data_IF_168154036468
#
_entry.id   IF_168154036468
#
_cell.length_a   1.000
_cell.length_b   1.000
_cell.length_c   1.000
_cell.angle_alpha   90.00
_cell.angle_beta   90.00
_cell.angle_gamma   90.00
#
_symmetry.space_group_name_H-M   'P 1'
#
loop_
_entity.id
_entity.type
_entity.pdbx_description
1 polymer ?
#
# COMPACT_ATOMS: atom_id res chain seq x y z
N UNK A 1 -27.65 -4.90 -20.49
CA UNK A 1 -26.74 -5.09 -19.30
C UNK A 1 -25.24 -5.28 -19.60
N UNK A 2 -24.80 -5.91 -19.77
CA UNK A 2 -23.44 -6.54 -19.92
C UNK A 2 -22.82 -6.05 -21.33
N UNK A 3 -23.56 -5.55 -22.50
CA UNK A 3 -22.98 -4.84 -23.24
C UNK A 3 -22.69 -3.00 -22.77
N UNK A 4 -23.62 -3.00 -22.14
CA UNK A 4 -23.57 -1.43 -21.48
C UNK A 4 -22.09 -2.05 -20.36
N UNK A 5 -22.31 -2.42 -19.61
CA UNK A 5 -21.14 -2.73 -18.60
C UNK A 5 -19.59 -3.11 -19.44
N UNK A 6 -19.47 -3.43 -20.26
CA UNK A 6 -18.22 -3.63 -21.21
C UNK A 6 -18.02 -2.57 -21.82
N UNK A 7 -19.27 -2.09 -22.44
CA UNK A 7 -19.17 -0.37 -23.59
C UNK A 7 -18.31 0.46 -22.00
N UNK A 8 -18.94 0.63 -21.28
CA UNK A 8 -18.18 1.53 -19.99
C UNK A 8 -16.98 1.56 -19.62
N UNK A 9 -16.53 -0.61 -19.40
CA UNK A 9 -15.41 -0.55 -19.21
C UNK A 9 -14.72 -0.44 -20.40
N UNK A 10 -14.82 -0.40 -22.00
CA UNK A 10 -13.64 -0.29 -22.89
C UNK A 10 -13.56 1.49 -22.95
N UNK A 11 -14.63 2.54 -22.43
CA UNK A 11 -14.50 4.10 -22.44
C UNK A 11 -13.60 4.43 -21.48
N UNK A 12 -14.20 3.83 -20.12
CA UNK A 12 -12.70 3.76 -19.49
C UNK A 12 -11.41 3.43 -19.54
N UNK A 13 -11.57 2.63 -19.99
CA UNK A 13 -9.89 2.17 -20.85
C UNK A 13 -9.60 3.37 -22.11
N UNK A 14 -10.26 3.84 -23.11
CA UNK A 14 -10.10 5.09 -23.75
C UNK A 14 -9.54 6.41 -23.01
N UNK A 15 -10.40 6.41 -21.84
CA UNK A 15 -9.96 7.56 -21.57
C UNK A 15 -8.79 7.88 -20.38
N UNK A 16 -8.50 6.55 -19.56
CA UNK A 16 -7.66 6.11 -19.43
C UNK A 16 -5.94 5.92 -20.42
N UNK A 17 -6.02 6.11 -21.20
CA UNK A 17 -5.61 6.00 -22.38
C UNK A 17 -5.26 7.54 -23.26
N UNK A 18 -6.49 8.41 -23.07
CA UNK A 18 -6.48 9.61 -22.96
C UNK A 18 -5.85 10.88 -22.38
N UNK A 19 -5.61 10.02 -20.67
CA UNK A 19 -5.11 11.30 -19.87
C UNK A 19 -3.70 10.59 -19.83
N UNK A 20 -3.29 9.02 -20.20
CA UNK A 20 -2.18 8.44 -20.69
C UNK A 20 -1.12 8.58 -21.06
N UNK A 21 -2.04 9.99 -22.82
CA UNK A 21 -1.43 10.79 -23.66
C UNK A 21 -1.14 12.00 -23.16
N UNK A 22 -1.22 12.53 -21.66
CA UNK A 22 -0.70 13.55 -21.05
C UNK A 22 0.17 13.57 -19.58
N UNK A 23 0.77 11.57 -19.46
CA UNK A 23 1.20 11.44 -18.78
C UNK A 23 2.41 11.19 -19.56
N UNK A 24 3.83 11.39 -19.34
CA UNK A 24 5.30 10.61 -19.67
C UNK A 24 4.83 9.48 -19.88
N UNK A 25 5.62 8.86 -21.31
CA UNK A 25 6.26 7.49 -20.90
C UNK A 25 6.86 7.33 -20.09
N UNK A 26 8.11 7.90 -19.20
CA UNK A 26 8.76 7.77 -18.54
C UNK A 26 7.97 8.20 -17.29
N UNK A 27 6.82 9.19 -16.70
CA UNK A 27 6.19 8.42 -15.44
C UNK A 27 4.86 7.21 -15.49
N UNK A 28 4.74 6.88 -16.62
CA UNK A 28 4.11 5.29 -15.98
C UNK A 28 5.35 4.49 -16.07
N UNK A 29 6.01 4.85 -16.63
CA UNK A 29 7.94 3.58 -16.24
C UNK A 29 7.84 3.75 -15.10
N UNK A 30 8.52 4.96 -14.28
CA UNK A 30 8.66 5.10 -12.96
C UNK A 30 7.80 4.48 -12.18
N UNK A 31 6.31 4.58 -12.34
CA UNK A 31 5.35 4.28 -11.42
C UNK A 31 5.22 2.95 -11.23
N UNK A 32 5.73 2.13 -12.72
CA UNK A 32 5.41 0.52 -12.30
C UNK A 32 6.45 0.03 -12.09
N UNK A 33 7.91 0.56 -11.95
CA UNK A 33 8.66 0.35 -11.20
C UNK A 33 8.71 0.06 -9.58
N UNK A 34 8.29 1.35 -9.48
CA UNK A 34 7.88 1.64 -8.01
C UNK A 34 7.16 0.72 -7.86
N UNK A 35 5.79 0.67 -8.47
CA UNK A 35 4.78 -0.62 -7.83
C UNK A 35 5.58 -1.38 -7.59
N UNK A 36 6.20 -2.19 -8.47
CA UNK A 36 6.95 -3.59 -8.20
C UNK A 36 7.68 -3.81 -6.84
N UNK A 37 8.28 -2.59 -6.38
CA UNK A 37 9.06 -2.41 -5.20
C UNK A 37 8.15 -2.20 -3.97
N UNK A 38 7.03 -1.86 -4.12
CA UNK A 38 6.20 -1.54 -3.04
C UNK A 38 5.92 -2.81 -3.16
N UNK A 39 5.33 -3.33 -3.97
CA UNK A 39 4.64 -4.87 -3.61
C UNK A 39 5.42 -5.77 -2.69
N UNK A 40 6.58 -5.57 -3.55
CA UNK A 40 7.47 -6.85 -2.79
C UNK A 40 7.95 -5.94 -0.97
N UNK A 41 7.53 -5.13 -1.16
CA UNK A 41 7.96 -4.01 0.24
C UNK A 41 6.71 -4.63 1.16
N UNK A 42 5.91 -4.98 0.76
CA UNK A 42 4.22 -5.53 1.18
C UNK A 42 4.32 -6.60 1.52
N UNK A 43 4.81 -7.31 0.40
CA UNK A 43 5.01 -8.94 0.45
C UNK A 43 5.27 -9.16 1.95
N UNK A 44 7.10 -8.78 2.01
CA UNK A 44 7.64 -9.07 3.26
C UNK A 44 7.28 -8.18 4.71
N UNK A 45 6.52 -7.56 4.40
CA UNK A 45 5.45 -7.33 5.51
C UNK A 45 4.55 -8.19 6.10
N UNK A 46 4.43 -9.13 5.29
CA UNK A 46 2.94 -10.02 5.38
C UNK A 46 3.13 -11.39 6.08
N UNK A 47 4.73 -11.41 6.26
CA UNK A 47 5.38 -12.32 7.45
C UNK A 47 4.80 -11.95 8.70
N UNK A 48 5.06 -11.26 9.38
CA UNK A 48 4.63 -10.94 10.30
C UNK A 48 3.36 -11.00 11.26
N UNK A 49 2.39 -10.70 9.93
CA UNK A 49 1.11 -10.79 9.82
C UNK A 49 0.82 -12.25 9.75
N UNK A 50 1.15 -12.96 9.36
CA UNK A 50 0.43 -14.77 9.51
C UNK A 50 0.93 -15.12 11.02
N UNK A 51 1.77 -14.85 11.23
CA UNK A 51 2.09 -15.16 12.90
C UNK A 51 1.29 -14.25 14.15
N UNK A 52 0.83 -12.74 13.83
CA UNK A 52 -0.33 -12.30 14.42
C UNK A 52 -1.49 -12.88 14.05
N UNK A 53 -2.19 -13.52 13.13
CA UNK A 53 -3.02 -13.95 12.88
C UNK A 53 -3.51 -15.22 13.81
N UNK A 54 -2.45 -16.21 13.73
CA UNK A 54 -2.29 -17.50 14.50
C UNK A 54 -1.76 -17.26 15.67
N UNK A 55 -1.39 -16.39 16.34
CA UNK A 55 -1.84 -16.34 17.76
C UNK A 55 -2.88 -15.48 18.32
N UNK A 56 -3.62 -14.31 17.58
CA UNK A 56 -4.99 -14.07 17.84
C UNK A 56 -5.92 -15.04 17.72
N UNK A 57 -5.89 -15.89 16.46
CA UNK A 57 -6.69 -16.97 16.88
C UNK A 57 -7.02 -17.66 18.32
N UNK A 58 -5.54 -18.23 18.46
CA UNK A 58 -5.43 -18.75 19.63
C UNK A 58 -6.04 -18.27 20.81
N UNK A 59 -5.28 -17.22 20.96
CA UNK A 59 -5.95 -16.40 22.21
C UNK A 59 -7.67 -16.13 22.11
N UNK A 60 -8.02 -15.54 20.88
CA UNK A 60 -9.82 -15.14 20.79
C UNK A 60 -10.44 -16.71 20.80
N UNK A 61 -9.77 -17.87 20.89
CA UNK A 61 -10.58 -18.94 21.02
C UNK A 61 -10.71 -19.45 22.62
N UNK A 62 -9.52 -18.98 23.11
CA UNK A 62 -9.18 -19.08 24.52
C UNK A 62 -10.12 -17.89 25.75
N UNK A 63 -10.97 -16.55 24.67
CA UNK A 63 -11.83 -15.81 25.70
C UNK A 63 -10.66 -15.29 26.58
N UNK A 64 -9.41 -14.99 26.10
CA UNK A 64 -8.48 -14.14 27.15
C UNK A 64 -8.25 -13.03 26.48
N UNK A 65 -9.23 -12.33 26.72
CA UNK A 65 -9.06 -10.52 26.11
C UNK A 65 -7.82 -9.80 26.57
N UNK A 66 -7.29 -9.76 27.93
CA UNK A 66 -5.96 -9.08 28.93
C UNK A 66 -4.86 -9.57 27.63
N UNK A 67 -4.64 -10.79 27.35
CA UNK A 67 -3.51 -11.87 26.31
C UNK A 67 -3.73 -10.76 25.15
N UNK A 68 -4.94 -10.89 24.59
CA UNK A 68 -5.22 -10.35 23.34
C UNK A 68 -4.63 -8.93 23.44
N UNK A 69 -4.82 -7.92 24.12
CA UNK A 69 -4.67 -6.54 23.87
C UNK A 69 -3.21 -6.48 24.12
N UNK A 70 -2.50 -7.12 24.76
CA UNK A 70 -1.60 -7.22 25.18
C UNK A 70 -0.74 -7.70 23.90
N UNK A 71 -1.13 -8.21 22.86
CA UNK A 71 -0.46 -8.86 21.59
C UNK A 71 -0.62 -7.08 20.88
N UNK A 72 -1.89 -7.07 20.98
CA UNK A 72 -2.10 -6.02 19.83
C UNK A 72 -0.75 -4.65 20.00
N UNK A 73 -0.72 -4.10 21.53
CA UNK A 73 0.46 -3.29 21.90
C UNK A 73 1.85 -3.67 20.96
N UNK A 74 1.92 -5.14 21.22
CA UNK A 74 3.03 -5.34 20.75
C UNK A 74 3.77 -6.03 19.31
N UNK A 75 2.59 -6.01 18.35
CA UNK A 75 2.17 -6.00 16.69
C UNK A 75 2.19 -4.68 16.43
N UNK A 76 1.65 -3.60 17.02
CA UNK A 76 1.49 -2.06 16.50
C UNK A 76 3.16 -1.48 16.37
N UNK A 77 4.14 -1.92 17.53
CA UNK A 77 5.39 -1.62 18.31
C UNK A 77 5.97 -2.63 17.19
N UNK A 78 5.80 -3.96 16.82
CA UNK A 78 6.88 -4.91 16.07
C UNK A 78 6.58 -4.11 14.47
N UNK A 79 5.36 -4.25 13.98
CA UNK A 79 5.00 -3.34 12.81
C UNK A 79 5.71 -2.19 12.49
N UNK A 80 5.86 -1.27 13.39
CA UNK A 80 6.66 -0.14 13.12
C UNK A 80 8.12 0.11 13.19
N UNK A 81 8.50 -0.93 14.15
CA UNK A 81 10.41 -1.12 14.01
C UNK A 81 10.50 -2.03 12.62
N UNK A 82 9.80 -2.93 12.07
CA UNK A 82 10.04 -3.54 10.75
C UNK A 82 9.35 -2.87 9.55
N UNK A 83 8.57 -1.80 9.54
CA UNK A 83 8.26 -0.47 8.79
C UNK A 83 9.39 -0.12 8.47
N UNK A 84 10.15 0.68 9.73
CA UNK A 84 10.63 1.85 9.84
C UNK A 84 12.37 1.26 9.26
N UNK A 85 12.70 -0.07 10.23
CA UNK A 85 13.62 -0.58 9.19
C UNK A 85 13.74 -1.49 7.45
N UNK A 86 12.29 -1.36 7.14
CA UNK A 86 12.20 -1.30 5.48
C UNK A 86 12.45 -0.14 4.73
N UNK A 87 11.34 0.59 5.35
CA UNK A 87 11.84 2.29 4.83
C UNK A 87 13.23 2.88 4.99
N UNK A 88 13.74 2.42 6.00
CA UNK A 88 15.41 3.13 6.01
C UNK A 88 16.22 2.32 4.99
N UNK A 89 16.01 1.03 4.89
CA UNK A 89 16.42 0.01 4.13
C UNK A 89 15.94 0.08 2.40
N UNK A 90 15.11 1.01 2.09
CA UNK A 90 14.53 1.59 0.82
C UNK A 90 15.20 2.95 0.79
N UNK A 91 15.64 3.42 1.66
CA UNK A 91 15.73 4.59 1.52
C UNK A 91 17.48 5.03 1.57
N UNK A 92 18.08 3.60 2.16
CA UNK A 92 19.54 3.76 1.68
C UNK A 92 19.71 3.71 0.25
N UNK A 93 18.53 2.68 -0.04
CA UNK A 93 19.57 1.82 -1.50
C UNK A 93 18.53 2.73 -2.88
N UNK A 94 18.16 3.75 -2.32
CA UNK A 94 17.35 4.87 -3.21
C UNK A 94 17.65 5.34 -4.48
N UNK A 95 19.54 5.12 -4.53
CA UNK A 95 20.72 5.09 -5.67
C UNK A 95 20.84 4.41 -6.31
N UNK A 96 20.58 2.70 -5.81
CA UNK A 96 21.30 1.95 -6.00
C UNK A 96 20.37 0.90 -6.43
N UNK A 97 18.72 1.08 -6.12
CA UNK A 97 18.29 -0.06 -6.56
C UNK A 97 17.20 0.63 -7.98
N UNK A 98 17.28 1.54 -8.30
CA UNK A 98 16.25 2.06 -9.28
C UNK A 98 17.14 1.87 -10.56
N UNK A 99 18.71 1.94 -10.60
CA UNK A 99 19.28 1.45 -12.29
C UNK A 99 19.42 -0.18 -12.25
N UNK A 100 18.62 -0.71 -11.45
CA UNK A 100 18.83 -2.33 -11.78
C UNK A 100 17.64 -2.52 -12.56
N UNK A 101 16.56 -1.52 -12.51
CA UNK A 101 15.25 -1.74 -13.25
C UNK A 101 15.32 -1.21 -14.57
N UNK A 102 16.32 0.00 -14.96
CA UNK A 102 16.38 0.38 -16.08
C UNK A 102 17.43 1.42 -15.98
N UNK A 103 17.41 1.85 -17.23
CA UNK A 103 19.44 3.12 -17.38
C UNK A 103 18.75 4.12 -18.20
N UNK A 104 17.51 4.36 -18.36
CA UNK A 104 16.72 5.45 -18.93
C UNK A 104 16.87 7.00 -17.40
N UNK A 105 17.88 7.90 -18.00
CA UNK A 105 18.18 8.93 -17.04
C UNK A 105 16.72 9.87 -17.02
N UNK A 106 15.43 9.62 -17.87
CA UNK A 106 14.42 10.37 -17.10
C UNK A 106 13.50 9.93 -16.22
N UNK A 107 13.52 8.40 -16.29
CA UNK A 107 13.13 7.66 -15.35
C UNK A 107 13.57 7.27 -14.11
N UNK A 108 14.58 7.20 -13.89
CA UNK A 108 15.75 7.74 -13.00
C UNK A 108 15.18 8.90 -11.78
N UNK A 109 15.45 9.95 -12.99
CA UNK A 109 14.95 11.44 -12.03
C UNK A 109 14.25 11.03 -11.17
N UNK A 110 12.77 10.26 -11.57
CA UNK A 110 11.24 10.20 -11.08
C UNK A 110 10.99 9.45 -10.15
N UNK A 111 12.22 8.41 -10.25
CA UNK A 111 12.64 7.51 -9.57
C UNK A 111 13.09 7.90 -7.73
N UNK A 112 14.24 8.69 -7.86
CA UNK A 112 13.89 9.45 -6.47
C UNK A 112 13.22 9.83 -5.64
N UNK A 113 12.14 10.55 -6.08
CA UNK A 113 11.05 11.06 -5.14
C UNK A 113 10.07 10.00 -4.86
N UNK A 114 9.63 8.86 -5.42
CA UNK A 114 9.21 7.57 -5.90
C UNK A 114 9.72 7.04 -4.34
N UNK A 115 11.14 6.52 -4.19
CA UNK A 115 11.47 6.04 -3.05
C UNK A 115 11.06 6.30 -1.90
N UNK A 116 11.58 7.89 -1.82
CA UNK A 116 11.73 8.61 -0.54
C UNK A 116 9.87 8.25 0.15
N UNK A 117 8.82 8.65 -1.08
CA UNK A 117 7.71 8.50 -0.75
C UNK A 117 7.21 6.98 -0.46
N UNK A 118 7.85 5.92 -0.54
CA UNK A 118 7.72 4.72 -0.39
C UNK A 118 8.27 4.60 1.17
N UNK A 119 9.39 4.46 1.01
CA UNK A 119 10.25 4.65 2.20
C UNK A 119 9.57 5.15 3.53
N UNK A 120 8.89 6.23 3.60
CA UNK A 120 8.24 6.82 3.86
C UNK A 120 7.06 6.43 4.63
N UNK A 121 6.08 5.94 3.91
CA UNK A 121 4.49 4.92 4.14
C UNK A 121 5.01 3.74 4.65
N UNK A 122 5.83 2.95 4.31
CA UNK A 122 6.35 1.37 4.82
C UNK A 122 5.97 1.33 6.66
N UNK A 123 6.16 2.49 7.63
CA UNK A 123 5.84 2.12 9.10
C UNK A 123 4.58 2.08 9.04
N UNK A 124 3.76 2.91 8.36
CA UNK A 124 2.29 3.03 8.15
C UNK A 124 2.15 1.26 7.96
N UNK A 125 2.42 1.18 6.58
CA UNK A 125 1.85 0.22 5.41
C UNK A 125 2.33 -1.07 6.39
N UNK A 126 3.19 -1.53 7.16
CA UNK A 126 3.80 -2.42 7.86
C UNK A 126 2.68 -2.54 9.11
N UNK A 127 2.45 -1.78 9.86
CA UNK A 127 1.38 -1.59 11.20
C UNK A 127 0.19 -1.70 10.64
N UNK A 128 -0.50 -1.63 9.36
CA UNK A 128 -1.88 -1.60 8.78
C UNK A 128 -1.74 -3.43 8.74
N UNK A 129 -0.77 -3.84 7.37
CA UNK A 129 -0.96 -4.86 7.52
C UNK A 129 -0.82 -6.19 8.26
N UNK A 130 0.13 -5.83 9.40
CA UNK A 130 -0.04 -6.75 10.52
C UNK A 130 -0.98 -6.60 11.05
N UNK A 131 -2.20 -5.56 11.63
CA UNK A 131 -3.09 -5.21 12.27
C UNK A 131 -4.28 -6.31 11.58
N UNK A 132 -4.21 -6.06 9.85
CA UNK A 132 -5.70 -6.53 9.14
C UNK A 132 -5.44 -8.10 9.63
N UNK A 133 -4.29 -8.31 9.40
CA UNK A 133 -4.16 -9.99 9.85
C UNK A 133 -4.78 -10.27 11.28
N UNK A 134 -3.76 -9.13 12.35
CA UNK A 134 -4.47 -10.24 13.58
C UNK A 134 -5.78 -9.94 14.01
N UNK A 135 -6.60 -8.89 12.57
CA UNK A 135 -8.26 -8.67 13.01
C UNK A 135 -8.77 -10.07 12.06
N UNK A 136 -7.76 -10.58 11.13
CA UNK A 136 -8.76 -11.49 10.61
C UNK A 136 -8.28 -13.05 11.96
N UNK A 137 -7.54 -12.93 12.38
CA UNK A 137 -7.60 -13.99 12.82
C UNK A 137 -8.33 -14.24 14.61
N UNK A 138 -8.30 -13.03 14.86
CA UNK A 138 -9.81 -12.63 15.57
C UNK A 138 -11.08 -12.84 15.13
N UNK A 139 -11.17 -13.51 14.13
CA UNK A 139 -12.62 -13.35 13.05
C UNK A 139 -14.01 -12.47 13.47
N UNK A 140 -12.73 -10.82 13.30
CA UNK A 140 -13.41 -9.58 13.05
C UNK A 140 -13.67 -9.10 12.00
N UNK A 141 -13.71 -10.39 10.90
CA UNK A 141 -14.06 -9.41 9.15
C UNK A 141 -15.02 -8.17 9.42
N UNK A 142 -16.11 -7.92 10.15
CA UNK A 142 -16.86 -6.51 10.29
C UNK A 142 -16.10 -5.52 10.28
N UNK A 143 -15.17 -5.54 11.12
CA UNK A 143 -14.27 -4.11 11.69
C UNK A 143 -12.98 -3.55 10.43
N UNK A 144 -13.25 -4.96 10.10
CA UNK A 144 -11.94 -5.02 8.98
C UNK A 144 -12.24 -3.95 7.60
N UNK A 145 -13.76 -4.48 7.47
CA UNK A 145 -14.60 -3.97 6.43
C UNK A 145 -14.58 -2.60 6.41
N UNK A 146 -15.20 -2.24 7.47
CA UNK A 146 -15.69 -0.92 8.10
C UNK A 146 -14.25 -0.02 7.80
N UNK A 147 -12.79 -0.30 8.51
CA UNK A 147 -11.57 0.12 8.39
C UNK A 147 -11.31 0.18 6.88
N UNK A 148 -11.46 -0.53 6.43
CA UNK A 148 -10.57 -0.47 4.65
C UNK A 148 -11.79 0.32 4.04
N UNK A 149 -12.86 0.27 4.35
CA UNK A 149 -13.70 1.05 3.29
C UNK A 149 -13.39 2.59 3.67
N UNK A 150 -13.70 2.40 5.37
CA UNK A 150 -13.40 4.49 5.42
C UNK A 150 -11.92 4.58 4.79
N UNK A 151 -10.81 3.94 5.45
CA UNK A 151 -9.55 4.52 4.26
C UNK A 151 -9.78 4.36 2.68
N UNK A 152 -10.67 3.85 2.05
CA UNK A 152 -10.25 4.01 0.20
C UNK A 152 -11.73 5.01 0.72
N UNK A 153 -12.89 5.19 1.05
CA UNK A 153 -13.62 6.40 0.56
C UNK A 153 -12.96 7.56 1.07
N UNK A 154 -11.93 7.12 1.90
CA UNK A 154 -10.99 9.04 2.80
C UNK A 154 -10.03 9.54 1.70
N UNK A 155 -9.67 8.25 0.76
CA UNK A 155 -8.74 8.49 -0.20
C UNK A 155 -9.00 8.78 -1.52
N UNK A 156 -10.53 8.38 -2.01
CA UNK A 156 -11.55 8.58 -2.97
C UNK A 156 -12.04 10.27 -2.59
N UNK A 157 -12.30 10.47 -1.36
CA UNK A 157 -12.14 12.15 -1.30
C UNK A 157 -11.37 12.58 -1.50
N UNK A 158 -10.07 12.65 -1.09
CA UNK A 158 -8.86 13.37 -1.29
C UNK A 158 -8.44 13.25 -2.76
N UNK A 159 -8.95 12.10 -3.90
CA UNK A 159 -8.41 12.21 -5.00
C UNK A 159 -9.79 13.28 -5.73
N UNK A 160 -10.56 13.09 -5.22
CA UNK A 160 -11.80 14.01 -6.16
C UNK A 160 -11.63 15.66 -5.54
N UNK A 161 -11.07 15.86 -4.38
CA UNK A 161 -10.14 16.86 -4.41
C UNK A 161 -9.63 17.44 -5.11
N UNK A 162 -8.59 16.73 -5.55
CA UNK A 162 -7.82 17.21 -5.75
C UNK A 162 -7.74 17.48 -7.57
N UNK A 163 -9.28 16.77 -8.18
CA UNK A 163 -9.57 16.60 -9.56
C UNK A 163 -10.48 18.16 -9.52
N UNK A 164 -11.43 18.56 -8.37
CA UNK A 164 -11.86 19.33 -8.92
C UNK A 164 -11.49 21.02 -8.29
N UNK A 165 -9.68 21.07 -7.96
CA UNK A 165 -8.59 21.98 -7.68
C UNK A 165 -8.28 21.81 -9.28
N UNK A 166 -8.57 23.21 -10.56
CA UNK A 166 -7.90 23.03 -11.52
C UNK A 166 -6.62 23.68 -11.67
N UNK A 167 -5.52 22.79 -11.23
CA UNK A 167 -4.23 23.43 -11.33
C UNK A 167 -3.92 22.03 -12.34
N UNK A 168 -3.53 22.12 -13.27
CA UNK A 168 -2.60 21.67 -14.46
C UNK A 168 -1.66 21.88 -13.85
N UNK A 169 -0.11 20.57 -13.80
CA UNK A 169 1.14 20.04 -13.41
C UNK A 169 1.39 20.96 -14.60
#
# INVERSE_FOLDING_TARGET
AMLVRNGSLMLVWALATATATRMSTMDVAAHQIALSIWLFAALVSEAPGIAAQVMAARLHSLHNLPALQSLARRLVQAGLVIGTGLGAILLALRHALPPVFTTDPGVLGKMRALMVLIGLQLPLVAVTLIGESFLVGCGRFASLAGASTLASTACAVVLGAMQGGGRGW
#
